data_IF_100766464319
#
_entry.id   IF_100766464319
#
_cell.length_a   1.000
_cell.length_b   1.000
_cell.length_c   1.000
_cell.angle_alpha   90.00
_cell.angle_beta   90.00
_cell.angle_gamma   90.00
#
_symmetry.space_group_name_H-M   'P 1'
#
loop_
_entity.id
_entity.type
_entity.pdbx_description
1 polymer ?
#
# COMPACT_ATOMS: atom_id res chain seq x y z
N UNK A 1 -16.60 27.96 0.09
CA UNK A 1 -17.78 27.35 0.41
C UNK A 1 -17.72 26.56 1.41
N UNK A 2 -17.79 26.40 2.76
CA UNK A 2 -17.81 25.85 3.50
C UNK A 2 -18.95 24.66 3.02
N UNK A 3 -18.84 23.64 3.17
CA UNK A 3 -19.13 22.39 2.79
C UNK A 3 -21.05 22.54 3.50
N UNK A 4 -21.85 22.57 2.41
CA UNK A 4 -23.37 22.45 3.00
C UNK A 4 -23.80 21.17 4.08
N UNK A 5 -23.02 20.48 4.17
CA UNK A 5 -23.18 19.49 4.88
C UNK A 5 -22.14 19.06 5.95
N UNK A 6 -22.79 19.29 6.89
CA UNK A 6 -21.35 18.46 8.16
C UNK A 6 -22.21 17.15 8.55
N UNK A 7 -21.47 15.74 8.87
CA UNK A 7 -22.53 14.63 8.90
C UNK A 7 -22.76 14.93 10.37
N UNK A 8 -23.92 14.47 11.28
CA UNK A 8 -24.53 14.52 12.33
C UNK A 8 -23.73 13.65 13.56
N UNK A 9 -23.09 12.54 12.94
CA UNK A 9 -22.08 11.59 13.82
C UNK A 9 -21.78 10.83 13.22
N UNK A 10 -20.46 10.70 13.61
CA UNK A 10 -19.69 9.42 13.55
C UNK A 10 -20.03 8.13 14.38
N UNK A 11 -19.40 6.49 14.15
CA UNK A 11 -19.13 5.97 15.19
C UNK A 11 -18.56 5.25 15.01
N UNK A 12 -17.40 5.49 16.18
CA UNK A 12 -15.87 5.36 16.97
C UNK A 12 -16.04 4.20 17.62
N UNK A 13 -15.01 2.80 17.59
CA UNK A 13 -15.04 1.93 18.22
C UNK A 13 -16.23 1.41 18.85
N UNK A 14 -17.34 1.02 18.40
CA UNK A 14 -18.71 0.72 18.43
C UNK A 14 -19.53 1.99 19.27
N UNK A 15 -19.20 2.98 19.08
CA UNK A 15 -20.03 4.13 20.02
C UNK A 15 -20.40 5.33 18.88
N UNK A 16 -21.46 6.03 18.94
CA UNK A 16 -21.74 6.94 18.24
C UNK A 16 -21.67 8.27 19.35
N UNK A 17 -21.09 9.14 18.00
CA UNK A 17 -20.44 9.94 18.73
C UNK A 17 -20.77 11.44 17.57
N UNK A 18 -21.81 12.93 18.40
CA UNK A 18 -21.51 13.66 18.20
C UNK A 18 -20.83 14.13 17.53
N UNK A 19 -21.19 15.28 15.86
CA UNK A 19 -19.81 15.71 15.28
C UNK A 19 -20.00 17.29 16.20
N UNK A 20 -21.01 17.36 16.33
CA UNK A 20 -21.32 18.66 17.18
C UNK A 20 -20.11 18.71 18.39
N UNK A 21 -20.13 17.92 19.14
CA UNK A 21 -19.50 17.66 20.54
C UNK A 21 -18.33 17.57 19.94
N UNK A 22 -17.82 16.90 19.14
CA UNK A 22 -16.16 16.78 18.18
C UNK A 22 -15.58 18.48 18.21
N UNK A 23 -16.85 19.04 17.42
CA UNK A 23 -16.42 20.56 16.95
C UNK A 23 -16.42 21.19 18.13
N UNK A 24 -16.99 21.62 18.98
CA UNK A 24 -17.52 21.97 20.37
C UNK A 24 -16.05 21.77 21.27
N UNK A 25 -15.73 20.55 21.01
CA UNK A 25 -14.25 19.92 21.90
C UNK A 25 -15.07 19.66 23.63
N UNK A 26 -16.39 18.93 23.28
CA UNK A 26 -17.15 18.39 24.41
C UNK A 26 -16.99 17.26 23.78
N UNK A 27 -16.82 15.90 23.48
CA UNK A 27 -16.46 14.52 22.93
C UNK A 27 -15.04 14.33 23.35
N UNK A 28 -15.30 13.44 24.24
CA UNK A 28 -13.75 12.88 25.26
C UNK A 28 -13.57 11.70 23.96
N UNK A 29 -12.19 11.50 24.02
CA UNK A 29 -11.20 10.82 23.16
C UNK A 29 -10.75 9.66 24.01
N UNK A 30 -11.48 8.04 24.10
CA UNK A 30 -10.75 7.27 24.73
C UNK A 30 -9.41 6.82 24.26
N UNK A 31 -8.63 6.44 23.27
CA UNK A 31 -7.53 6.31 23.03
C UNK A 31 -6.73 7.44 21.85
N UNK A 32 -5.95 7.05 21.64
CA UNK A 32 -4.77 8.01 20.71
C UNK A 32 -5.30 7.62 19.04
N UNK A 33 -6.28 7.10 18.20
CA UNK A 33 -6.61 6.47 16.93
C UNK A 33 -7.68 7.95 17.61
N UNK A 34 -8.89 7.87 18.38
CA UNK A 34 -10.05 8.94 18.50
C UNK A 34 -9.40 9.95 18.88
N UNK A 35 -8.53 10.43 19.15
CA UNK A 35 -7.93 11.79 19.54
C UNK A 35 -7.48 12.35 18.04
N UNK A 36 -6.84 11.13 17.52
CA UNK A 36 -6.25 12.27 16.34
C UNK A 36 -7.38 12.63 15.36
N UNK A 37 -8.48 11.59 15.17
CA UNK A 37 -9.76 11.29 14.03
C UNK A 37 -10.50 12.84 14.76
N UNK A 38 -10.81 12.93 15.72
CA UNK A 38 -11.41 14.29 16.57
C UNK A 38 -10.49 15.81 16.25
N UNK A 39 -9.46 15.65 16.11
CA UNK A 39 -8.40 16.65 15.79
C UNK A 39 -8.46 16.99 14.42
N UNK A 40 -8.55 16.07 13.69
CA UNK A 40 -8.53 15.99 12.05
C UNK A 40 -10.09 16.79 11.91
N UNK A 41 -10.84 16.04 12.55
CA UNK A 41 -12.62 16.12 11.90
C UNK A 41 -12.43 17.98 12.58
N UNK A 42 -12.23 18.26 13.45
CA UNK A 42 -12.31 19.24 14.40
C UNK A 42 -11.15 20.37 12.57
N UNK A 43 -10.23 20.01 12.41
CA UNK A 43 -9.00 20.89 11.66
C UNK A 43 -10.30 20.71 10.34
N UNK A 44 -10.75 19.95 9.68
CA UNK A 44 -11.57 20.30 8.41
C UNK A 44 -12.62 21.12 8.52
N UNK A 45 -13.45 21.36 9.41
CA UNK A 45 -14.66 21.89 9.75
C UNK A 45 -14.30 23.32 10.05
N UNK A 46 -13.19 23.28 10.47
CA UNK A 46 -12.12 25.17 11.17
C UNK A 46 -12.58 26.08 9.87
N UNK A 47 -11.51 27.28 10.12
CA UNK A 47 -11.55 28.19 8.99
C UNK A 47 -10.57 27.89 8.44
N UNK A 48 -9.65 27.38 8.65
CA UNK A 48 -8.20 27.20 8.23
C UNK A 48 -8.30 26.01 6.95
N UNK A 49 -7.70 26.52 5.82
CA UNK A 49 -7.42 25.99 4.34
C UNK A 49 -6.61 24.79 3.85
N UNK A 50 -5.36 24.48 5.24
CA UNK A 50 -3.73 24.07 5.01
C UNK A 50 -4.43 22.75 5.45
N UNK A 51 -3.39 21.60 5.68
CA UNK A 51 -3.51 20.66 5.96
C UNK A 51 -1.89 20.15 5.55
N UNK A 52 -1.23 19.99 7.15
CA UNK A 52 0.30 19.54 6.82
C UNK A 52 0.25 17.83 7.11
N UNK A 53 0.84 17.37 6.13
CA UNK A 53 0.92 15.77 5.42
C UNK A 53 2.39 15.55 5.62
N UNK A 54 2.82 14.36 6.76
CA UNK A 54 4.12 13.73 6.46
C UNK A 54 4.35 12.68 5.42
N UNK A 55 5.33 12.27 4.92
CA UNK A 55 5.75 11.42 3.83
C UNK A 55 6.10 10.39 4.91
N UNK A 56 6.15 9.22 4.40
CA UNK A 56 7.07 8.07 4.98
C UNK A 56 8.40 7.71 4.61
N UNK A 57 9.12 8.66 5.10
CA UNK A 57 10.61 9.37 4.73
C UNK A 57 11.21 7.95 4.68
N UNK A 58 11.18 7.01 3.46
CA UNK A 58 11.97 5.52 3.18
C UNK A 58 13.31 5.93 3.07
N UNK A 59 13.98 7.33 2.76
CA UNK A 59 15.13 7.36 2.47
C UNK A 59 15.77 8.52 3.66
N UNK A 60 15.08 8.38 4.79
CA UNK A 60 15.78 8.98 5.97
C UNK A 60 14.42 9.86 6.73
N UNK A 61 14.76 10.90 6.04
CA UNK A 61 14.22 11.87 6.73
C UNK A 61 12.39 12.54 6.18
N UNK A 62 11.20 12.26 6.88
CA UNK A 62 10.25 12.60 6.69
C UNK A 62 9.85 14.18 6.86
N UNK A 63 9.24 14.53 5.13
CA UNK A 63 8.97 15.85 4.41
C UNK A 63 7.60 15.76 4.65
N UNK A 64 7.41 17.47 5.35
CA UNK A 64 6.10 17.76 5.41
C UNK A 64 5.85 18.42 4.14
N UNK A 65 4.57 18.39 3.87
CA UNK A 65 3.99 19.02 2.41
C UNK A 65 2.34 19.24 2.97
N UNK A 66 2.70 20.58 2.19
CA UNK A 66 1.43 21.70 3.20
C UNK A 66 -0.03 21.44 1.75
N UNK A 67 -1.02 21.01 1.99
CA UNK A 67 -1.99 20.62 1.06
C UNK A 67 -3.46 21.72 1.47
N UNK A 68 -4.28 22.44 0.81
CA UNK A 68 -5.53 22.82 0.54
C UNK A 68 -6.67 21.21 0.81
N UNK A 69 -7.79 22.26 1.34
CA UNK A 69 -8.95 21.65 1.48
C UNK A 69 -9.81 21.11 -0.06
N UNK A 70 -9.25 21.91 -0.95
CA UNK A 70 -9.76 22.00 -1.95
C UNK A 70 -9.07 21.01 -2.84
N UNK A 71 -7.80 20.26 -2.59
CA UNK A 71 -6.98 19.59 -3.48
C UNK A 71 -7.63 18.01 -2.49
N UNK A 72 -7.85 18.34 -1.25
CA UNK A 72 -8.43 16.73 -0.85
C UNK A 72 -9.84 16.51 -1.39
N UNK A 73 -10.41 17.53 -1.44
CA UNK A 73 -11.61 17.44 -2.23
C UNK A 73 -11.69 16.85 -3.63
N UNK A 74 -10.72 17.36 -4.01
CA UNK A 74 -10.57 16.74 -5.75
C UNK A 74 -10.55 15.71 -5.92
N UNK A 75 -9.02 15.18 -5.04
CA UNK A 75 -8.33 13.63 -4.79
C UNK A 75 -9.92 12.88 -4.21
N UNK A 76 -10.74 13.54 -3.69
CA UNK A 76 -11.90 12.22 -2.83
C UNK A 76 -12.97 12.01 -4.13
N UNK A 77 -12.99 13.36 -4.64
CA UNK A 77 -14.45 13.32 -5.76
C UNK A 77 -13.92 12.41 -6.86
N UNK A 78 -12.46 12.20 -7.10
CA UNK A 78 -11.67 11.47 -8.33
C UNK A 78 -12.35 9.81 -7.86
N UNK A 79 -11.89 10.14 -6.58
CA UNK A 79 -12.16 8.28 -6.13
C UNK A 79 -13.64 8.25 -6.15
N UNK A 80 -14.33 9.10 -5.41
CA UNK A 80 -16.33 9.15 -5.91
C UNK A 80 -16.50 8.95 -7.16
N UNK A 81 -16.09 9.29 -8.08
CA UNK A 81 -16.77 8.76 -9.91
C UNK A 81 -15.78 7.27 -9.96
N UNK A 82 -14.26 7.49 -9.59
CA UNK A 82 -14.10 6.38 -10.45
C UNK A 82 -14.49 4.89 -9.94
N UNK A 83 -15.32 5.18 -8.60
CA UNK A 83 -15.95 4.19 -7.56
C UNK A 83 -17.16 3.70 -7.51
N UNK A 84 -18.03 4.89 -8.03
CA UNK A 84 -19.42 5.13 -7.63
C UNK A 84 -19.36 5.48 -6.37
N UNK A 85 -19.03 5.97 -5.47
CA UNK A 85 -19.33 5.75 -4.29
C UNK A 85 -20.36 6.62 -3.87
N UNK A 86 -21.57 6.48 -3.16
CA UNK A 86 -22.58 7.14 -2.92
C UNK A 86 -22.94 7.51 -1.55
N UNK A 87 -23.85 8.85 -0.88
CA UNK A 87 -24.64 8.98 -0.08
C UNK A 87 -25.31 7.70 0.69
N UNK A 88 -24.56 7.66 1.74
CA UNK A 88 -25.66 6.46 2.87
C UNK A 88 -24.62 4.90 2.51
N UNK A 89 -23.77 5.33 1.75
CA UNK A 89 -22.58 3.88 2.00
C UNK A 89 -22.02 4.15 3.19
N UNK A 90 -21.70 3.04 3.72
CA UNK A 90 -21.00 3.00 5.10
C UNK A 90 -19.32 2.56 5.05
N UNK A 91 -18.76 3.26 4.92
CA UNK A 91 -17.47 3.27 5.14
C UNK A 91 -16.94 3.36 6.37
N UNK A 92 -15.70 1.85 6.27
CA UNK A 92 -14.77 1.58 7.54
C UNK A 92 -13.27 2.40 7.20
N UNK A 93 -12.99 3.25 8.53
CA UNK A 93 -11.73 4.13 8.59
C UNK A 93 -11.12 3.92 9.51
N UNK A 94 -10.31 2.47 9.09
CA UNK A 94 -9.52 1.66 9.98
C UNK A 94 -8.18 1.68 9.79
N UNK A 95 -7.63 2.72 8.63
CA UNK A 95 -6.63 3.66 8.49
C UNK A 95 -5.54 4.58 9.67
N UNK A 96 -4.63 4.49 10.39
CA UNK A 96 -4.40 5.71 11.04
C UNK A 96 -5.01 7.41 10.89
N UNK A 97 -5.32 8.01 11.31
CA UNK A 97 -5.77 9.17 10.83
C UNK A 97 -4.73 9.90 11.38
N UNK A 98 -3.44 9.87 11.52
CA UNK A 98 -2.40 11.12 12.12
C UNK A 98 -1.94 10.89 10.48
N UNK A 99 -2.02 9.90 9.46
CA UNK A 99 -1.41 9.59 8.06
C UNK A 99 -2.45 10.05 6.92
N UNK A 100 -2.07 10.92 6.01
CA UNK A 100 -2.92 10.93 4.76
C UNK A 100 -3.95 9.87 4.33
N UNK A 101 -3.68 7.88 4.88
CA UNK A 101 -4.22 7.37 4.42
C UNK A 101 -5.96 7.54 4.85
N UNK A 102 -5.38 7.51 6.58
CA UNK A 102 -6.66 7.71 7.09
C UNK A 102 -7.61 8.55 7.05
N UNK A 103 -6.77 9.90 6.86
CA UNK A 103 -7.81 11.22 6.60
C UNK A 103 -8.33 11.39 5.13
N UNK A 104 -7.29 11.17 4.50
CA UNK A 104 -8.17 10.77 2.75
C UNK A 104 -9.88 9.92 3.11
N UNK A 105 -9.79 8.72 4.16
CA UNK A 105 -10.98 7.97 4.22
C UNK A 105 -12.31 9.01 4.88
N UNK A 106 -11.49 9.98 5.79
CA UNK A 106 -12.62 10.53 6.55
C UNK A 106 -13.15 11.66 5.57
N UNK A 107 -12.08 12.41 4.67
CA UNK A 107 -12.51 13.35 3.31
C UNK A 107 -13.40 12.80 2.37
N UNK A 108 -13.31 11.69 2.15
CA UNK A 108 -14.19 10.73 1.03
C UNK A 108 -15.65 10.75 1.53
N UNK A 109 -15.59 10.41 3.08
CA UNK A 109 -16.67 10.30 3.79
C UNK A 109 -17.17 11.72 3.78
N UNK A 110 -17.07 12.52 4.23
CA UNK A 110 -17.64 14.14 3.66
C UNK A 110 -18.12 14.74 2.59
N UNK A 111 -17.27 14.32 1.62
CA UNK A 111 -17.34 14.77 0.34
C UNK A 111 -18.25 13.98 -0.26
N UNK A 112 -18.59 12.83 0.21
CA UNK A 112 -19.79 11.59 -0.31
C UNK A 112 -20.79 11.19 0.21
N UNK A 113 -20.94 12.02 1.53
CA UNK A 113 -21.75 12.20 2.82
C UNK A 113 -21.88 10.51 3.06
N UNK A 114 -21.00 9.91 3.00
CA UNK A 114 -20.90 8.54 3.49
C UNK A 114 -21.34 8.18 5.26
N UNK A 115 -21.56 7.08 5.51
CA UNK A 115 -22.15 6.73 7.29
C UNK A 115 -20.52 6.52 7.30
N UNK A 116 -19.60 7.25 8.47
CA UNK A 116 -18.60 7.09 9.04
C UNK A 116 -18.19 6.02 10.14
N UNK A 117 -17.71 4.65 10.07
CA UNK A 117 -17.22 3.80 11.09
C UNK A 117 -16.05 3.81 11.68
N UNK A 118 -15.81 4.05 11.99
CA UNK A 118 -13.98 4.22 12.56
C UNK A 118 -13.76 3.27 13.46
N UNK A 119 -12.61 2.29 13.58
CA UNK A 119 -11.93 1.64 14.43
C UNK A 119 -10.61 1.98 14.54
N UNK A 120 -9.92 1.48 15.88
CA UNK A 120 -8.20 1.74 16.30
C UNK A 120 -8.05 0.93 14.92
N UNK A 121 -7.04 1.45 14.22
CA UNK A 121 -6.39 0.18 13.38
C UNK A 121 -5.58 -0.92 14.45
N UNK A 122 -5.88 -2.37 13.93
CA UNK A 122 -5.82 -3.44 14.31
C UNK A 122 -5.92 -4.47 12.82
N UNK A 123 -5.07 -5.82 12.93
CA UNK A 123 -4.96 -6.96 12.03
C UNK A 123 -5.89 -6.90 11.31
N UNK A 124 -7.34 -6.98 12.06
CA UNK A 124 -8.52 -7.67 11.09
C UNK A 124 -9.10 -6.61 12.25
N UNK A 125 -9.70 -5.42 11.09
CA UNK A 125 -10.33 -4.22 11.34
C UNK A 125 -12.04 -5.13 11.35
N UNK A 126 -12.41 -6.13 10.25
CA UNK A 126 -13.56 -6.62 10.06
C UNK A 126 -14.24 -7.23 10.83
N UNK A 127 -13.27 -7.99 11.86
CA UNK A 127 -14.12 -9.35 13.22
C UNK A 127 -15.20 -8.23 13.53
N UNK A 128 -15.41 -6.86 14.19
CA UNK A 128 -16.37 -6.41 14.28
C UNK A 128 -17.12 -5.03 13.55
N UNK A 129 -16.88 -5.33 12.22
CA UNK A 129 -17.72 -4.50 11.81
C UNK A 129 -17.27 -5.00 10.00
N UNK A 130 -18.59 -6.16 10.27
CA UNK A 130 -18.68 -7.08 8.58
C UNK A 130 -19.33 -6.27 7.81
N UNK A 131 -19.88 -5.06 8.28
CA UNK A 131 -20.84 -4.36 7.34
C UNK A 131 -20.51 -3.03 7.04
N UNK A 132 -20.01 -3.12 5.63
CA UNK A 132 -19.34 -1.99 4.96
C UNK A 132 -19.89 -1.97 3.89
N UNK A 133 -19.85 -0.90 2.96
CA UNK A 133 -19.81 -0.76 1.56
C UNK A 133 -18.62 -0.31 0.87
N UNK A 134 -18.04 0.45 1.30
CA UNK A 134 -16.40 0.62 1.36
C UNK A 134 -15.35 0.88 2.89
N UNK A 135 -13.95 0.37 2.58
CA UNK A 135 -13.08 0.37 2.95
C UNK A 135 -11.58 0.51 2.53
N UNK A 136 -10.67 0.66 2.93
CA UNK A 136 -9.29 1.15 2.66
C UNK A 136 -8.67 0.41 3.53
N UNK A 137 -7.40 -0.84 2.94
CA UNK A 137 -6.99 -1.48 3.82
C UNK A 137 -5.29 -1.05 3.74
N UNK A 138 -4.53 -2.33 3.88
CA UNK A 138 -3.25 -2.41 4.02
C UNK A 138 -3.04 -4.10 3.36
N UNK A 139 -2.03 -4.26 3.04
CA UNK A 139 -1.73 -5.75 2.90
C UNK A 139 -1.66 -6.87 4.15
N UNK A 140 -1.04 -6.23 5.14
CA UNK A 140 -1.44 -7.04 6.17
C UNK A 140 -2.28 -7.00 6.93
N UNK A 141 -3.34 -6.13 6.71
CA UNK A 141 -4.51 -6.12 7.11
C UNK A 141 -5.60 -7.44 6.28
N UNK A 142 -5.39 -6.67 4.76
CA UNK A 142 -5.91 -7.69 3.76
C UNK A 142 -5.58 -9.59 4.55
N UNK A 143 -4.36 -9.92 4.81
CA UNK A 143 -3.78 -11.13 4.80
C UNK A 143 -4.28 -11.76 6.52
N UNK A 144 -4.29 -10.61 7.33
CA UNK A 144 -5.01 -11.03 8.58
C UNK A 144 -6.77 -11.53 8.87
N UNK A 145 -7.26 -10.62 7.69
CA UNK A 145 -8.76 -11.00 7.40
C UNK A 145 -8.73 -12.63 6.71
N UNK A 146 -8.15 -12.13 5.98
CA UNK A 146 -8.22 -14.19 5.10
C UNK A 146 -7.96 -15.07 5.95
N UNK A 147 -6.89 -15.08 7.30
CA UNK A 147 -6.48 -15.90 7.57
C UNK A 147 -7.60 -16.46 8.96
N UNK A 148 -8.35 -15.24 8.99
CA UNK A 148 -8.91 -15.36 10.48
C UNK A 148 -10.61 -15.19 10.16
N UNK A 149 -11.16 -14.37 9.18
CA UNK A 149 -12.36 -14.50 8.72
C UNK A 149 -12.58 -14.02 7.75
N UNK A 150 -12.31 -14.78 6.55
CA UNK A 150 -12.68 -14.18 5.11
C UNK A 150 -13.93 -14.03 4.66
N UNK A 151 -14.70 -14.42 5.63
CA UNK A 151 -15.85 -14.21 4.73
C UNK A 151 -16.77 -13.02 5.75
N UNK A 152 -15.74 -12.16 6.50
CA UNK A 152 -16.33 -11.18 6.71
C UNK A 152 -16.35 -9.60 5.88
N UNK A 153 -15.47 -10.09 4.53
CA UNK A 153 -15.67 -9.17 3.56
C UNK A 153 -17.26 -9.42 2.71
N UNK A 154 -17.97 -8.22 2.75
CA UNK A 154 -19.28 -8.19 1.98
C UNK A 154 -19.00 -8.23 0.97
N UNK A 155 -20.14 -8.99 0.48
CA UNK A 155 -19.97 -9.18 -1.61
C UNK A 155 -19.97 -8.14 -1.68
N UNK A 156 -20.97 -7.12 -1.57
CA UNK A 156 -21.48 -5.89 -2.57
C UNK A 156 -20.06 -4.58 -2.08
N UNK A 157 -19.12 -4.88 -1.21
CA UNK A 157 -18.40 -4.01 -1.15
C UNK A 157 -17.07 -3.56 -2.02
N UNK A 158 -16.56 -2.44 -1.59
CA UNK A 158 -15.66 -2.08 -2.54
C UNK A 158 -14.24 -2.36 -1.26
N UNK A 159 -13.28 -2.78 -1.56
CA UNK A 159 -11.90 -2.64 -1.15
C UNK A 159 -10.92 -2.25 -1.66
N UNK A 160 -10.21 -0.41 -1.79
CA UNK A 160 -9.05 -0.44 -1.89
C UNK A 160 -8.24 -0.80 -1.26
N UNK A 161 -6.95 -1.15 -1.44
CA UNK A 161 -5.33 -1.84 -0.71
C UNK A 161 -4.66 -1.08 -1.53
N UNK A 162 -3.89 -0.39 -0.17
CA UNK A 162 -2.74 0.74 -0.46
C UNK A 162 -1.38 0.25 0.24
N UNK A 163 -0.38 1.45 -0.33
CA UNK A 163 0.72 1.19 0.58
C UNK A 163 1.85 0.07 0.25
N UNK A 164 1.23 -0.99 0.05
CA UNK A 164 2.88 -1.97 -0.42
C UNK A 164 1.86 -2.80 -1.44
N UNK A 165 2.30 -3.73 -2.71
CA UNK A 165 2.48 -4.73 -3.24
C UNK A 165 1.79 -5.85 -2.24
N UNK A 166 0.35 -6.32 -3.16
CA UNK A 166 0.13 -7.84 -2.26
C UNK A 166 0.52 -8.87 -3.03
N UNK A 167 1.31 -9.97 -2.36
CA UNK A 167 2.06 -11.29 -2.90
C UNK A 167 1.10 -11.84 -3.63
N UNK A 168 1.28 -12.56 -4.84
CA UNK A 168 0.24 -13.46 -5.26
C UNK A 168 -0.71 -14.67 -4.93
N UNK A 169 -0.03 -14.95 -3.63
CA UNK A 169 -0.92 -15.87 -2.97
C UNK A 169 -2.19 -15.39 -2.81
N UNK A 170 -1.74 -14.17 -1.71
CA UNK A 170 -3.05 -13.17 -1.44
C UNK A 170 -3.95 -12.53 -2.77
N UNK A 171 -3.65 -12.19 -3.56
CA UNK A 171 -4.53 -12.34 -4.66
C UNK A 171 -5.62 -13.25 -5.14
N UNK A 172 -4.20 -14.62 -5.50
CA UNK A 172 -5.27 -15.75 -4.97
C UNK A 172 -6.08 -16.36 -4.52
N UNK A 173 -6.07 -15.99 -3.65
CA UNK A 173 -7.18 -16.00 -1.95
C UNK A 173 -8.07 -14.93 -2.21
N UNK A 174 -7.99 -13.63 -2.91
CA UNK A 174 -9.10 -12.64 -2.85
C UNK A 174 -10.12 -13.32 -4.28
N UNK A 175 -9.45 -14.19 -5.27
CA UNK A 175 -10.60 -14.52 -6.63
C UNK A 175 -12.11 -15.01 -6.41
N UNK A 176 -12.11 -16.13 -5.12
CA UNK A 176 -13.44 -16.33 -5.48
C UNK A 176 -14.45 -15.64 -4.37
N UNK A 177 -13.57 -14.56 -3.94
CA UNK A 177 -14.59 -13.37 -2.71
C UNK A 177 -15.20 -12.48 -3.84
N UNK A 178 -16.61 -11.94 -3.36
CA UNK A 178 -17.34 -11.49 -3.89
C UNK A 178 -17.14 -9.66 -3.89
N UNK A 179 -16.75 -9.18 -2.80
CA UNK A 179 -16.27 -7.80 -2.64
C UNK A 179 -15.19 -7.51 -3.90
N UNK A 180 -15.34 -6.55 -4.49
CA UNK A 180 -14.45 -5.83 -5.33
C UNK A 180 -13.16 -5.47 -4.65
N UNK A 181 -11.82 -5.67 -5.49
CA UNK A 181 -10.88 -5.32 -4.61
C UNK A 181 -9.75 -4.19 -5.92
N UNK A 182 -9.50 -3.63 -5.30
CA UNK A 182 -8.42 -2.88 -6.20
C UNK A 182 -7.06 -2.24 -5.40
N UNK A 183 -5.85 -2.63 -6.34
CA UNK A 183 -5.07 -1.86 -5.67
C UNK A 183 -4.78 -0.93 -5.79
N UNK A 184 -4.39 -0.05 -4.96
CA UNK A 184 -4.22 1.72 -5.29
C UNK A 184 -2.79 1.93 -5.59
N UNK A 185 -2.35 2.63 -6.67
CA UNK A 185 -1.04 3.41 -6.94
C UNK A 185 -1.48 4.87 -6.94
N UNK A 186 -0.11 5.33 -5.81
CA UNK A 186 0.07 6.74 -5.35
C UNK A 186 0.80 6.76 -3.61
N UNK A 187 0.28 8.06 -3.37
CA UNK A 187 1.39 8.54 -2.48
C UNK A 187 1.09 9.57 -2.05
N UNK A 188 2.01 10.12 -0.79
CA UNK A 188 1.99 11.43 -0.03
C UNK A 188 1.64 12.55 -0.52
N UNK A 189 2.53 12.81 -1.60
CA UNK A 189 2.33 13.75 -2.76
C UNK A 189 1.27 13.72 -3.59
N UNK A 190 0.35 12.60 -3.75
CA UNK A 190 -0.63 13.10 -4.37
C UNK A 190 -1.85 12.71 -3.90
N UNK A 191 -1.70 12.85 -2.01
CA UNK A 191 -2.65 12.78 -1.04
C UNK A 191 -3.09 11.50 -0.72
N UNK A 192 -3.65 10.60 -1.92
CA UNK A 192 -3.88 9.79 -2.75
C UNK A 192 -3.91 8.84 -3.32
N UNK A 193 -4.42 7.75 -3.82
CA UNK A 193 -4.59 7.18 -5.27
C UNK A 193 -4.91 8.19 -6.58
N UNK A 194 -3.91 7.70 -7.30
CA UNK A 194 -4.06 8.44 -8.49
C UNK A 194 -4.35 7.44 -9.61
N UNK A 195 -3.82 5.94 -9.52
CA UNK A 195 -4.41 4.91 -10.19
C UNK A 195 -4.96 3.20 -9.37
N UNK A 196 -5.90 2.88 -10.06
CA UNK A 196 -6.53 1.14 -10.06
C UNK A 196 -6.05 0.47 -10.75
N UNK A 197 -5.97 -0.90 -9.65
CA UNK A 197 -5.75 -2.14 -10.74
C UNK A 197 -6.87 -2.99 -9.79
N UNK A 198 -7.76 -3.96 -11.46
CA UNK A 198 -8.46 -4.49 -10.35
C UNK A 198 -8.10 -5.84 -9.77
N UNK A 199 -8.07 -6.49 -8.71
CA UNK A 199 -7.78 -7.34 -7.90
C UNK A 199 -7.75 -8.93 -8.13
N UNK A 200 -9.59 -8.86 -8.31
CA UNK A 200 -10.49 -10.19 -8.46
C UNK A 200 -11.82 -9.94 -9.49
N UNK A 201 -11.69 -10.64 -9.30
CA UNK A 201 -13.36 -11.07 -10.92
C UNK A 201 -13.23 -11.15 -12.44
N UNK A 202 -13.81 -10.93 -13.32
CA UNK A 202 -13.44 -11.12 -14.68
C UNK A 202 -12.62 -10.17 -15.30
N UNK A 203 -12.63 -8.73 -14.84
CA UNK A 203 -11.55 -7.90 -15.48
C UNK A 203 -10.10 -7.88 -14.68
N UNK A 204 -9.60 -8.95 -13.60
CA UNK A 204 -8.43 -8.33 -13.96
C UNK A 204 -7.56 -8.23 -14.68
N UNK A 205 -5.98 -7.33 -14.17
CA UNK A 205 -5.30 -7.15 -14.82
C UNK A 205 -4.09 -6.57 -14.09
N UNK A 206 -3.08 -6.90 -14.89
CA UNK A 206 -1.96 -6.55 -14.03
C UNK A 206 -1.30 -5.16 -14.24
N UNK A 207 -2.33 -4.20 -14.69
CA UNK A 207 -1.97 -2.82 -14.93
C UNK A 207 -2.80 -1.75 -14.40
N UNK A 208 -2.29 -0.63 -14.00
CA UNK A 208 -2.71 0.31 -13.20
C UNK A 208 -3.55 1.34 -14.07
N UNK A 209 -5.15 1.87 -14.01
CA UNK A 209 -5.61 2.78 -15.14
C UNK A 209 -5.89 4.03 -13.94
N UNK A 210 -5.16 5.23 -14.32
CA UNK A 210 -5.34 6.33 -13.86
C UNK A 210 -7.00 6.73 -13.64
N UNK A 211 -7.26 7.83 -12.48
CA UNK A 211 -8.53 8.70 -12.22
C UNK A 211 -8.33 9.47 -13.15
N UNK A 212 -9.63 9.79 -13.62
CA UNK A 212 -10.75 11.01 -14.40
C UNK A 212 -9.84 11.95 -14.41
N UNK A 213 -9.20 12.42 -15.83
CA UNK A 213 -8.52 14.07 -15.67
C UNK A 213 -6.63 14.01 -15.14
N UNK A 214 -6.35 12.55 -15.21
CA UNK A 214 -4.85 12.55 -14.56
C UNK A 214 -3.93 12.07 -16.08
N UNK A 215 -3.06 12.83 -15.97
CA UNK A 215 -2.31 12.21 -17.08
C UNK A 215 -1.19 11.93 -16.55
N UNK A 216 -0.30 10.97 -17.58
CA UNK A 216 0.76 10.20 -17.11
C UNK A 216 2.11 10.18 -18.16
N UNK A 217 3.05 10.26 -18.08
CA UNK A 217 4.00 9.86 -19.02
C UNK A 217 4.94 9.43 -18.31
N UNK A 218 6.34 9.13 -18.85
CA UNK A 218 7.35 8.54 -18.18
C UNK A 218 9.12 9.59 -18.80
N UNK A 219 9.57 9.73 -17.87
CA UNK A 219 10.82 10.47 -17.81
C UNK A 219 12.11 9.61 -18.63
N UNK A 220 12.95 10.22 -18.65
CA UNK A 220 14.20 10.07 -19.43
C UNK A 220 14.70 8.44 -18.88
N UNK A 221 14.22 7.91 -17.63
CA UNK A 221 14.55 6.84 -16.88
C UNK A 221 13.93 6.25 -16.32
N UNK A 222 12.55 6.52 -17.63
CA UNK A 222 11.28 5.11 -17.63
C UNK A 222 10.54 5.87 -16.09
N UNK A 223 10.43 6.75 -15.45
CA UNK A 223 9.99 6.85 -14.54
C UNK A 223 8.85 7.62 -14.37
N UNK A 224 7.49 7.01 -13.63
CA UNK A 224 6.45 7.76 -13.68
C UNK A 224 6.16 8.68 -13.79
N UNK A 225 5.48 10.08 -14.22
CA UNK A 225 5.62 11.45 -14.48
C UNK A 225 3.63 11.43 -14.07
N UNK A 226 3.54 12.02 -13.21
CA UNK A 226 2.22 12.55 -12.67
C UNK A 226 1.55 13.92 -13.00
N UNK A 227 0.57 14.18 -13.97
CA UNK A 227 0.54 15.72 -13.72
C UNK A 227 -1.25 15.65 -13.65
N UNK A 228 -1.82 15.90 -12.43
CA UNK A 228 -3.42 15.81 -11.82
C UNK A 228 -3.82 16.61 -11.62
N UNK A 229 -5.15 17.61 -11.68
CA UNK A 229 -5.53 18.82 -12.02
C UNK A 229 -5.53 19.53 -10.54
N UNK A 230 -5.42 19.19 -9.69
CA UNK A 230 -5.23 19.40 -8.17
C UNK A 230 -3.91 19.43 -7.74
N UNK A 231 -2.89 19.04 -8.28
CA UNK A 231 -1.49 19.31 -8.03
C UNK A 231 -1.19 20.71 -8.94
N UNK A 232 -0.30 21.30 -7.79
CA UNK A 232 0.36 22.83 -8.29
C UNK A 232 1.68 22.35 -9.22
N UNK A 233 2.40 21.07 -9.13
CA UNK A 233 3.18 21.11 -10.15
C UNK A 233 3.16 19.13 -10.41
N UNK A 234 3.72 19.06 -11.83
CA UNK A 234 3.67 17.43 -12.08
C UNK A 234 4.94 16.92 -10.72
N UNK A 235 4.34 15.70 -10.72
CA UNK A 235 5.42 14.82 -9.71
C UNK A 235 5.97 14.09 -10.43
N UNK A 236 7.78 14.05 -10.26
CA UNK A 236 8.01 12.63 -11.11
C UNK A 236 8.96 12.05 -9.78
N UNK A 237 8.33 10.73 -10.08
CA UNK A 237 8.28 9.73 -9.21
C UNK A 237 10.03 8.89 -9.86
N UNK A 238 10.15 8.22 -8.73
CA UNK A 238 11.55 6.94 -8.69
C UNK A 238 10.33 5.34 -8.70
N UNK A 239 9.61 5.56 -9.19
CA UNK A 239 8.43 4.42 -10.05
C UNK A 239 8.77 4.32 -11.44
N UNK A 240 9.84 3.40 -11.98
CA UNK A 240 10.06 3.31 -12.92
C UNK A 240 8.38 2.14 -13.79
N UNK A 241 7.93 2.35 -14.66
CA UNK A 241 6.69 1.94 -15.27
C UNK A 241 7.07 1.41 -17.10
N UNK A 242 5.79 1.42 -17.34
CA UNK A 242 5.82 0.86 -18.94
C UNK A 242 4.65 1.46 -19.18
N UNK A 243 4.64 2.74 -19.65
CA UNK A 243 3.16 3.53 -20.32
C UNK A 243 2.57 2.35 -21.06
N UNK A 244 1.39 1.94 -21.29
CA UNK A 244 0.55 1.10 -21.97
C UNK A 244 0.14 2.13 -23.11
N UNK A 245 -0.53 3.12 -22.62
CA UNK A 245 -1.81 4.34 -23.31
C UNK A 245 -2.28 5.25 -22.61
N UNK A 246 -3.07 6.33 -23.04
CA UNK A 246 -2.79 7.74 -22.27
C UNK A 246 -3.11 7.21 -20.75
N UNK A 247 -3.78 6.42 -20.19
CA UNK A 247 -4.44 6.70 -18.99
C UNK A 247 -4.19 4.68 -18.71
N UNK A 248 -3.08 4.22 -19.07
CA UNK A 248 -2.97 3.08 -18.48
C UNK A 248 -1.26 2.55 -18.38
N UNK A 249 -0.54 2.21 -17.19
CA UNK A 249 0.65 2.00 -17.18
C UNK A 249 0.47 0.56 -16.48
N UNK A 250 1.95 -0.03 -16.83
CA UNK A 250 2.43 -1.36 -15.48
C UNK A 250 3.54 -0.52 -14.51
N UNK A 251 3.56 -0.96 -13.41
CA UNK A 251 4.71 -0.69 -12.94
C UNK A 251 5.48 -1.66 -12.66
N UNK A 252 6.81 -1.49 -12.65
CA UNK A 252 7.51 -2.55 -13.26
C UNK A 252 8.39 -2.74 -11.65
N UNK A 253 8.67 -1.67 -10.70
CA UNK A 253 9.55 -1.65 -9.07
C UNK A 253 10.14 -0.50 -9.59
N UNK A 254 10.94 -0.05 -8.42
CA UNK A 254 11.58 1.24 -7.80
C UNK A 254 13.16 1.51 -8.77
N UNK A 255 13.15 2.49 -9.30
CA UNK A 255 14.62 2.95 -9.92
C UNK A 255 15.42 3.09 -9.25
N UNK A 256 14.82 3.24 -7.71
CA UNK A 256 16.64 3.06 -6.61
C UNK A 256 16.57 1.98 -6.04
N UNK A 257 15.98 0.85 -6.65
CA UNK A 257 16.36 -0.49 -5.92
C UNK A 257 16.56 -1.66 -6.84
N UNK A 258 17.35 -0.92 -8.05
CA UNK A 258 17.60 -1.73 -9.15
C UNK A 258 19.17 -1.93 -9.54
N UNK A 259 19.19 -3.32 -9.54
CA UNK A 259 20.42 -4.37 -8.81
C UNK A 259 21.52 -3.85 -10.68
N UNK A 260 22.33 -3.31 -10.13
CA UNK A 260 23.42 -3.78 -11.26
C UNK A 260 24.12 -4.59 -11.65
N UNK A 261 23.99 -5.76 -12.02
CA UNK A 261 25.07 -7.19 -11.89
C UNK A 261 25.24 -6.85 -13.42
N UNK A 262 26.87 -6.98 -13.52
CA UNK A 262 27.60 -7.40 -14.61
C UNK A 262 26.86 -6.42 -15.78
N UNK A 263 26.53 -5.10 -15.47
CA UNK A 263 26.21 -4.41 -16.43
C UNK A 263 24.89 -4.63 -17.30
N UNK A 264 24.03 -5.68 -16.53
CA UNK A 264 23.06 -5.85 -16.74
C UNK A 264 21.65 -5.31 -15.11
N UNK A 265 20.57 -4.28 -15.64
CA UNK A 265 19.62 -4.49 -15.06
C UNK A 265 18.71 -5.17 -14.44
N UNK A 266 18.64 -5.24 -13.17
CA UNK A 266 17.78 -6.23 -12.42
C UNK A 266 16.66 -5.48 -11.62
N UNK A 267 15.81 -5.92 -12.21
CA UNK A 267 14.38 -5.57 -11.28
C UNK A 267 14.17 -5.97 -10.08
N UNK A 268 14.54 -6.06 -8.90
CA UNK A 268 14.36 -6.68 -7.43
C UNK A 268 12.51 -7.39 -7.96
N UNK A 269 11.75 -6.30 -8.07
CA UNK A 269 10.46 -6.67 -7.84
C UNK A 269 10.08 -8.11 -8.73
N UNK A 270 10.74 -7.91 -10.00
CA UNK A 270 10.87 -9.38 -11.01
C UNK A 270 10.87 -10.20 -10.41
N UNK A 271 12.26 -10.51 -9.88
CA UNK A 271 12.72 -11.51 -9.18
C UNK A 271 11.80 -12.44 -7.80
N UNK A 272 11.42 -11.17 -6.90
CA UNK A 272 10.30 -11.39 -6.10
C UNK A 272 8.96 -11.92 -6.36
N UNK A 273 8.53 -11.61 -7.33
CA UNK A 273 7.46 -12.08 -7.97
C UNK A 273 7.28 -13.75 -8.48
N UNK A 274 8.63 -14.02 -9.14
CA UNK A 274 8.85 -15.33 -9.31
C UNK A 274 8.76 -16.15 -7.92
N UNK A 275 10.02 -15.35 -7.30
CA UNK A 275 9.99 -16.08 -5.56
C UNK A 275 8.63 -16.41 -4.84
N UNK A 276 7.98 -15.54 -4.74
CA UNK A 276 6.57 -15.36 -4.70
C UNK A 276 5.33 -16.74 -4.87
N UNK A 277 5.34 -16.93 -6.33
CA UNK A 277 5.04 -18.07 -6.60
C UNK A 277 5.00 -19.00 -5.96
N UNK A 278 6.65 -19.66 -6.24
CA UNK A 278 7.64 -20.42 -5.46
C UNK A 278 6.82 -20.69 -4.22
N UNK A 279 6.90 -19.90 -3.07
CA UNK A 279 6.89 -19.55 -1.87
C UNK A 279 5.97 -19.92 -1.33
N UNK A 280 4.44 -19.68 -2.27
CA UNK A 280 3.24 -20.23 -1.95
C UNK A 280 3.03 -21.47 -2.52
N UNK A 281 4.04 -22.11 -3.20
CA UNK A 281 3.79 -23.54 -3.71
C UNK A 281 4.19 -24.33 -2.48
N UNK A 282 5.06 -23.90 -1.94
CA UNK A 282 6.10 -24.67 -0.68
C UNK A 282 5.63 -23.73 0.53
N UNK A 283 4.56 -23.56 0.76
CA UNK A 283 4.52 -23.15 2.31
C UNK A 283 5.27 -22.35 3.15
N UNK A 284 6.32 -21.61 2.69
CA UNK A 284 7.23 -20.73 3.02
C UNK A 284 6.81 -19.94 3.14
N UNK A 285 7.47 -18.55 3.72
CA UNK A 285 7.51 -17.45 4.50
C UNK A 285 6.72 -16.26 3.40
N UNK A 286 5.92 -15.75 3.71
CA UNK A 286 4.98 -14.41 2.96
C UNK A 286 6.35 -13.32 3.11
N UNK A 287 7.16 -13.33 4.17
CA UNK A 287 8.36 -12.12 4.26
C UNK A 287 9.76 -11.90 3.77
N UNK A 288 9.86 -11.70 2.63
CA UNK A 288 11.06 -11.68 1.81
C UNK A 288 11.48 -10.37 0.85
N UNK A 289 12.31 -10.34 0.26
CA UNK A 289 12.55 -9.02 -0.53
C UNK A 289 14.48 -9.18 -1.20
N UNK A 290 14.57 -8.60 -2.34
CA UNK A 290 15.78 -9.18 -3.72
C UNK A 290 16.32 -7.70 -3.27
N UNK A 291 17.56 -7.61 -2.97
CA UNK A 291 18.34 -6.71 -2.54
C UNK A 291 19.82 -6.64 -3.44
N UNK A 292 20.69 -5.81 -3.98
CA UNK A 292 21.78 -5.94 -4.07
C UNK A 292 23.01 -6.07 -3.32
N UNK A 293 23.83 -6.91 -3.63
CA UNK A 293 24.57 -6.59 -2.19
C UNK A 293 26.08 -6.29 -3.25
N UNK A 294 27.02 -5.79 -2.73
CA UNK A 294 28.46 -5.53 -3.32
C UNK A 294 29.30 -6.34 -3.51
N UNK A 295 29.84 -6.84 -5.01
CA UNK A 295 30.40 -8.03 -5.73
C UNK A 295 31.88 -7.58 -6.54
N UNK A 296 33.13 -7.97 -6.38
CA UNK A 296 34.29 -7.16 -6.58
C UNK A 296 33.91 -7.69 -8.05
N UNK A 297 33.54 -8.38 -8.73
CA UNK A 297 33.40 -8.57 -9.78
C UNK A 297 32.30 -8.38 -10.80
N UNK A 298 31.04 -8.49 -10.10
CA UNK A 298 29.34 -7.66 -10.72
C UNK A 298 29.22 -6.71 -10.24
N UNK A 299 30.16 -5.90 -9.48
CA UNK A 299 29.37 -4.50 -8.97
C UNK A 299 28.46 -4.74 -7.79
N UNK A 300 27.25 -5.66 -8.38
CA UNK A 300 26.30 -6.10 -7.46
C UNK A 300 25.81 -7.30 -7.96
N UNK A 301 25.91 -8.18 -6.24
CA UNK A 301 24.96 -9.77 -6.85
C UNK A 301 23.73 -9.49 -6.68
N UNK A 302 23.15 -10.37 -6.80
CA UNK A 302 21.34 -10.16 -6.97
C UNK A 302 21.50 -11.30 -5.22
N UNK A 303 20.71 -10.87 -4.06
CA UNK A 303 20.75 -11.47 -2.95
C UNK A 303 19.21 -11.66 -2.48
N UNK A 304 18.66 -13.01 -1.90
CA UNK A 304 17.26 -13.21 -1.85
C UNK A 304 17.59 -12.83 -0.11
N UNK A 305 16.42 -12.04 0.94
CA UNK A 305 16.49 -12.18 2.02
C UNK A 305 15.26 -12.46 2.73
N UNK A 306 15.48 -13.09 3.52
CA UNK A 306 14.30 -14.11 4.04
C UNK A 306 14.00 -13.91 5.40
N UNK A 307 12.82 -13.64 6.66
CA UNK A 307 12.52 -13.36 7.87
C UNK A 307 12.07 -14.86 8.30
N UNK A 308 13.26 -14.88 9.38
CA UNK A 308 12.30 -16.55 10.32
C UNK A 308 12.71 -17.56 9.81
N UNK A 309 12.84 -18.04 8.57
CA UNK A 309 12.78 -19.27 7.76
C UNK A 309 14.16 -19.82 7.36
N UNK A 310 14.53 -20.99 8.39
CA UNK A 310 15.76 -21.89 8.21
C UNK A 310 15.55 -23.12 6.84
N UNK A 311 15.96 -22.72 6.00
CA UNK A 311 15.89 -23.92 5.35
C UNK A 311 16.55 -24.68 5.27
N UNK A 312 16.27 -26.00 5.15
CA UNK A 312 17.09 -27.55 5.02
C UNK A 312 17.64 -27.53 3.74
N UNK A 313 18.28 -28.75 3.91
CA UNK A 313 19.81 -28.88 2.30
C UNK A 313 18.58 -28.80 1.21
N UNK A 314 17.63 -30.08 1.39
CA UNK A 314 16.64 -30.25 -0.01
C UNK A 314 15.73 -28.71 -0.22
N UNK A 315 15.26 -27.87 1.00
CA UNK A 315 14.78 -26.78 0.42
C UNK A 315 15.91 -26.29 0.06
N UNK A 316 17.06 -26.00 -0.25
CA UNK A 316 17.61 -25.34 -0.84
C UNK A 316 17.99 -25.28 -2.12
N UNK A 317 18.36 -27.08 -2.38
CA UNK A 317 18.39 -27.73 -3.59
C UNK A 317 16.85 -27.19 -4.86
N UNK A 318 15.95 -27.66 -3.95
CA UNK A 318 14.60 -26.79 -4.65
C UNK A 318 14.36 -25.76 -5.18
N UNK A 319 14.37 -24.80 -4.17
CA UNK A 319 14.69 -23.34 -4.36
C UNK A 319 15.60 -23.28 -5.29
N UNK A 320 16.79 -23.53 -5.36
CA UNK A 320 18.04 -23.45 -6.51
C UNK A 320 17.42 -23.91 -7.79
N UNK A 321 16.58 -24.99 -7.64
CA UNK A 321 16.77 -25.63 -9.20
C UNK A 321 14.91 -24.92 -9.71
N UNK A 322 14.37 -24.39 -8.88
CA UNK A 322 13.22 -23.99 -9.20
C UNK A 322 13.40 -22.39 -9.88
N UNK A 323 14.67 -21.93 -9.46
CA UNK A 323 15.01 -20.29 -9.60
C UNK A 323 15.11 -20.42 -11.01
N UNK A 324 16.01 -21.15 -11.65
CA UNK A 324 16.96 -21.78 -12.41
C UNK A 324 15.74 -22.04 -13.76
N UNK A 325 14.94 -22.28 -13.70
CA UNK A 325 13.96 -22.88 -14.77
C UNK A 325 12.98 -21.41 -14.42
N UNK A 326 12.35 -20.59 -14.00
CA UNK A 326 11.75 -19.41 -14.27
C UNK A 326 12.37 -18.15 -14.05
N UNK A 327 14.11 -18.38 -14.04
CA UNK A 327 15.00 -16.62 -13.97
C UNK A 327 15.54 -16.98 -14.35
N UNK A 328 15.86 -16.01 -16.26
CA UNK A 328 17.59 -15.95 -16.70
C UNK A 328 18.77 -15.68 -15.29
N UNK A 329 19.96 -16.52 -16.26
CA UNK A 329 21.29 -16.64 -14.96
C UNK A 329 21.60 -15.77 -14.76
N UNK A 330 21.34 -14.02 -15.25
CA UNK A 330 21.85 -12.98 -14.33
C UNK A 330 21.26 -12.31 -13.48
N UNK A 331 19.52 -12.65 -12.96
CA UNK A 331 18.93 -12.54 -12.11
C UNK A 331 18.42 -13.66 -11.06
N UNK A 332 18.71 -14.32 -11.05
CA UNK A 332 19.06 -15.79 -10.15
C UNK A 332 19.98 -15.13 -8.97
N UNK A 333 19.33 -14.90 -7.42
CA UNK A 333 19.96 -15.05 -6.43
C UNK A 333 20.94 -15.63 -6.80
N UNK A 334 22.09 -15.18 -5.71
CA UNK A 334 23.55 -15.70 -5.80
C UNK A 334 24.03 -16.37 -4.29
N UNK A 335 23.02 -15.62 -3.59
CA UNK A 335 22.68 -15.90 -2.19
C UNK A 335 21.53 -15.93 -1.63
N UNK A 336 21.33 -16.57 -0.88
CA UNK A 336 20.01 -16.48 0.32
C UNK A 336 20.82 -15.64 1.65
N UNK A 337 20.06 -15.13 2.63
CA UNK A 337 20.41 -14.50 3.79
C UNK A 337 19.28 -14.58 4.55
N UNK A 338 19.16 -15.69 5.75
CA UNK A 338 17.84 -15.59 6.56
C UNK A 338 18.01 -14.72 7.50
N UNK A 339 17.41 -13.66 7.58
CA UNK A 339 17.47 -12.76 9.13
C UNK A 339 16.60 -12.76 10.13
N UNK A 340 16.79 -13.47 11.42
CA UNK A 340 15.49 -13.06 12.46
C UNK A 340 14.54 -12.31 12.03
N UNK A 341 14.24 -10.93 12.32
CA UNK A 341 13.70 -10.42 11.99
C UNK A 341 13.51 -8.69 10.90
N UNK A 342 13.03 -8.83 9.85
CA UNK A 342 13.32 -7.49 9.07
C UNK A 342 12.86 -6.30 9.80
N UNK A 343 13.79 -5.31 9.74
CA UNK A 343 13.33 -4.04 10.49
C UNK A 343 12.48 -3.07 8.93
N UNK A 344 11.15 -2.72 10.27
CA UNK A 344 9.92 -2.02 9.01
C UNK A 344 9.72 -0.48 9.29
N UNK A 345 9.11 0.16 8.31
CA UNK A 345 8.94 1.58 8.69
C UNK A 345 7.66 1.70 9.90
N UNK A 346 7.02 3.06 10.27
CA UNK A 346 6.54 3.03 11.44
C UNK A 346 4.68 3.08 10.87
N UNK A 347 4.31 2.30 9.99
CA UNK A 347 3.24 1.71 8.83
C UNK A 347 3.52 0.20 8.42
N UNK A 348 4.54 -0.17 8.93
CA UNK A 348 4.83 -1.70 9.18
C UNK A 348 5.54 -2.22 7.97
N UNK A 349 5.37 -1.35 6.86
CA UNK A 349 6.41 -1.73 5.63
C UNK A 349 7.62 -2.34 5.45
N UNK A 350 8.11 -3.49 5.13
CA UNK A 350 9.65 -3.86 5.17
C UNK A 350 10.72 -2.40 4.72
N UNK A 351 11.53 -2.32 5.43
CA UNK A 351 12.66 -1.25 5.13
C UNK A 351 14.05 -2.17 5.12
N UNK A 352 14.61 -2.44 3.65
CA UNK A 352 15.23 -3.51 2.66
C UNK A 352 16.62 -2.67 3.33
N UNK A 353 16.69 -1.63 2.96
CA UNK A 353 18.04 -0.82 2.99
C UNK A 353 18.67 -1.28 4.85
N UNK A 354 17.66 -0.73 5.37
CA UNK A 354 17.90 -1.13 7.28
C UNK A 354 17.86 -2.32 7.56
N UNK A 355 17.34 -3.45 6.79
CA UNK A 355 17.22 -4.74 7.04
C UNK A 355 18.87 -5.28 6.60
N UNK A 356 19.29 -4.65 5.51
CA UNK A 356 19.93 -4.78 5.32
C UNK A 356 21.63 -4.78 5.62
N UNK A 357 21.64 -3.31 6.34
CA UNK A 357 22.52 -2.83 7.12
C UNK A 357 22.54 -3.83 8.73
N UNK A 358 21.65 -4.46 8.57
CA UNK A 358 21.51 -5.14 10.16
C UNK A 358 21.37 -6.63 9.87
N UNK A 359 22.33 -7.25 9.08
CA UNK A 359 23.12 -8.47 8.98
C UNK A 359 23.43 -8.95 9.89
N UNK A 360 23.62 -8.45 10.89
CA UNK A 360 24.30 -9.19 11.78
C UNK A 360 23.33 -10.12 12.53
N UNK A 361 21.89 -10.09 12.50
CA UNK A 361 21.39 -11.05 12.74
C UNK A 361 20.41 -12.09 12.06
N UNK A 362 21.78 -12.40 11.13
CA UNK A 362 21.45 -13.59 10.24
C UNK A 362 21.60 -14.73 11.11
N UNK A 363 20.30 -15.74 10.71
CA UNK A 363 19.99 -16.99 11.25
C UNK A 363 20.89 -17.89 10.29
N UNK A 364 21.14 -17.82 8.92
CA UNK A 364 21.39 -18.65 8.63
C UNK A 364 21.54 -17.72 6.67
N UNK A 365 22.60 -18.57 6.08
CA UNK A 365 23.35 -17.47 4.94
C UNK A 365 23.85 -18.84 4.41
N UNK A 366 23.36 -19.21 3.02
CA UNK A 366 23.99 -20.29 1.43
C UNK A 366 24.18 -19.71 0.10
N UNK A 367 24.81 -20.21 -0.27
CA UNK A 367 25.19 -19.99 -1.59
C UNK A 367 24.43 -20.76 -2.30
N UNK A 368 23.52 -20.06 -3.33
CA UNK A 368 22.59 -20.82 -4.66
C UNK A 368 23.80 -21.60 -5.30
N UNK A 369 24.20 -23.09 -5.05
CA UNK A 369 24.60 -23.77 -5.77
C UNK A 369 24.54 -23.37 -7.57
N UNK A 370 24.92 -23.20 -8.49
CA UNK A 370 24.75 -22.94 -9.93
C UNK A 370 24.62 -24.87 -10.47
#
# INVERSE_FOLDING_TARGET
MIMEHVPTFITVNGRKVSIKHILERDAVAHDSFEDHTFAFIRRWFSTDNTFTLQTSGSTGTPKKITVTRDQMIASATMTQEALGLRKGFRALVCLDTRYVAGQMMLVRCFVTQMEIYATTPVANPLQNHPDFDFVALVPYQVTAVLASSPHTFPATAICIVGGAPLDPATIKALQPLSTTFYATYGMTETLSHIALRKLNGKDVSTNFNVLPGIKIEADSRQCLVIDAPYLTEQIITNDIVEILDQDTFRWLGRYDHVINSGGVKIMPEEVEDVVGDFFSELHYPERYFIAGEPDERLGEKVVLFVEGHIFSNEDQKTLSEKLRKSLPAYAIPKEVIVLDTFETTQTGKINRLRSVQNIDKTLQKFTLKK
#
